data_IF_476128529249
#
_entry.id   IF_476128529249
#
_cell.length_a   1.000
_cell.length_b   1.000
_cell.length_c   1.000
_cell.angle_alpha   90.00
_cell.angle_beta   90.00
_cell.angle_gamma   90.00
#
_symmetry.space_group_name_H-M   'P 1'
#
loop_
_entity.id
_entity.type
_entity.pdbx_description
1 polymer ?
#
# COMPACT_ATOMS: atom_id res chain seq x y z
N UNK A 1 -4.63 -2.76 -12.29
CA UNK A 1 -5.57 -3.04 -11.79
C UNK A 1 -5.04 -3.97 -10.78
N UNK A 2 -4.12 -4.95 -10.94
CA UNK A 2 -3.51 -5.98 -10.40
C UNK A 2 -2.85 -5.20 -8.78
N UNK A 3 -1.87 -4.61 -9.16
CA UNK A 3 -1.60 -3.89 -7.87
C UNK A 3 -2.44 -3.06 -6.97
N UNK A 4 -3.25 -2.27 -7.66
CA UNK A 4 -4.25 -1.66 -7.00
C UNK A 4 -5.07 -2.67 -5.78
N UNK A 5 -5.66 -3.23 -6.49
CA UNK A 5 -6.43 -4.64 -6.02
C UNK A 5 -5.95 -5.39 -5.01
N UNK A 6 -5.04 -6.17 -5.46
CA UNK A 6 -3.53 -6.65 -3.96
C UNK A 6 -3.86 -6.11 -2.92
N UNK A 7 -3.44 -3.97 -3.14
CA UNK A 7 -2.85 -3.07 -1.87
C UNK A 7 -4.58 -2.94 -1.11
N UNK A 8 -5.51 -2.78 -1.86
CA UNK A 8 -6.72 -2.61 -1.16
C UNK A 8 -7.51 -4.04 -0.06
N UNK A 9 -7.30 -5.00 -1.21
CA UNK A 9 -7.52 -6.53 -0.25
C UNK A 9 -6.67 -6.90 0.49
N UNK A 10 -5.24 -6.53 1.13
CA UNK A 10 -4.85 -7.31 1.89
C UNK A 10 -4.53 -5.96 2.86
N UNK A 11 -5.09 -4.45 2.71
CA UNK A 11 -4.95 -3.48 3.49
C UNK A 11 -5.93 -4.36 4.88
N UNK A 12 -5.25 -3.92 6.47
CA UNK A 12 -6.06 -4.27 7.33
C UNK A 12 -7.21 -3.29 7.64
N UNK A 13 -7.57 -1.99 7.13
CA UNK A 13 -8.19 -1.57 7.31
C UNK A 13 -8.38 -0.76 5.84
N UNK A 14 -9.83 -0.40 5.21
CA UNK A 14 -9.64 0.65 3.93
C UNK A 14 -9.29 1.92 3.92
N UNK A 15 -8.18 1.74 2.92
CA UNK A 15 -7.08 2.48 3.08
C UNK A 15 -8.35 4.01 2.21
N UNK A 16 -7.24 4.78 2.55
CA UNK A 16 -7.79 6.64 2.07
C UNK A 16 -7.30 6.43 0.86
N UNK A 17 -7.66 7.22 -0.19
CA UNK A 17 -7.45 7.28 -1.56
C UNK A 17 -5.52 8.00 -1.47
N UNK A 18 -5.38 9.23 -0.64
CA UNK A 18 -4.13 9.39 -0.55
C UNK A 18 -3.04 8.43 0.25
N UNK A 19 -3.52 7.75 1.24
CA UNK A 19 -2.42 6.68 1.40
C UNK A 19 -2.29 5.60 0.50
N UNK A 20 -3.59 5.35 -0.32
CA UNK A 20 -3.04 4.37 -1.43
C UNK A 20 -1.87 4.80 -2.27
N UNK A 21 -2.27 6.21 -3.12
CA UNK A 21 -1.58 6.59 -3.95
C UNK A 21 -0.31 7.15 -3.43
N UNK A 22 -0.03 7.59 -2.57
CA UNK A 22 1.43 7.64 -1.71
C UNK A 22 2.56 6.55 -1.89
N UNK A 23 1.36 5.85 -1.22
CA UNK A 23 2.41 4.26 -1.44
C UNK A 23 2.66 3.91 -2.80
N UNK A 24 1.85 4.20 -3.53
CA UNK A 24 2.13 3.57 -5.26
C UNK A 24 3.45 4.05 -5.78
N UNK A 25 3.38 5.67 -5.22
CA UNK A 25 4.58 6.24 -5.20
C UNK A 25 6.17 5.82 -5.02
N UNK A 26 6.03 5.14 -3.71
CA UNK A 26 7.16 4.11 -2.95
C UNK A 26 7.72 3.10 -3.89
N UNK A 27 9.03 3.44 -4.64
CA UNK A 27 9.69 2.28 -4.88
C UNK A 27 10.79 1.54 -4.35
N UNK A 28 11.21 0.81 -4.10
CA UNK A 28 12.12 -0.54 -3.10
C UNK A 28 13.42 0.43 -3.50
N UNK A 29 14.64 1.11 -2.76
CA UNK A 29 15.41 1.45 -2.70
C UNK A 29 15.57 2.91 -3.00
N UNK A 30 14.32 3.53 -2.82
CA UNK A 30 14.34 4.85 -3.17
C UNK A 30 14.93 5.79 -1.41
N UNK A 31 15.80 7.12 -1.89
CA UNK A 31 16.22 7.31 -0.64
C UNK A 31 15.24 8.60 -0.12
N UNK A 32 14.43 9.37 -0.85
CA UNK A 32 13.39 10.15 -0.55
C UNK A 32 12.05 10.27 -1.02
N UNK A 33 10.99 10.62 -1.00
CA UNK A 33 9.79 10.50 -1.25
C UNK A 33 9.29 11.90 -2.41
N UNK A 34 9.49 11.20 -3.79
CA UNK A 34 8.94 12.07 -4.65
C UNK A 34 7.35 12.41 -4.81
N UNK A 35 6.91 13.26 -4.51
CA UNK A 35 5.97 13.92 -5.03
C UNK A 35 5.11 13.90 -6.05
N UNK A 36 6.26 14.12 -7.32
CA UNK A 36 5.73 13.97 -8.61
C UNK A 36 5.39 12.80 -9.27
N UNK A 37 5.91 11.43 -8.38
CA UNK A 37 5.25 9.94 -8.68
C UNK A 37 4.39 9.44 -8.22
N UNK A 38 3.41 10.60 -7.48
CA UNK A 38 2.55 10.40 -7.13
C UNK A 38 1.20 10.11 -8.39
N UNK A 39 0.31 9.16 -8.75
CA UNK A 39 -0.25 8.53 -9.17
C UNK A 39 -2.04 9.87 -9.28
N UNK A 40 -1.90 10.16 -10.52
CA UNK A 40 -3.53 10.93 -11.02
C UNK A 40 -4.50 9.85 -10.39
N UNK A 41 -5.42 10.35 -9.30
CA UNK A 41 -6.73 9.79 -8.59
C UNK A 41 -7.64 9.14 -10.02
N UNK A 42 -7.48 10.20 -10.82
CA UNK A 42 -8.74 9.42 -11.85
C UNK A 42 -7.64 7.99 -12.37
N UNK A 43 -6.79 8.46 -12.38
CA UNK A 43 -5.90 6.99 -13.10
C UNK A 43 -6.05 6.08 -12.47
N UNK A 44 -6.63 5.82 -11.45
CA UNK A 44 -6.48 5.44 -10.14
C UNK A 44 -7.77 4.00 -10.63
N UNK A 45 -8.77 4.66 -10.58
CA UNK A 45 -10.08 4.29 -11.39
C UNK A 45 -10.00 4.02 -12.48
N UNK A 46 -9.64 4.34 -13.59
CA UNK A 46 -9.51 3.87 -14.75
C UNK A 46 -9.24 2.85 -14.73
N UNK A 47 -7.96 2.43 -13.79
CA UNK A 47 -7.17 1.48 -14.44
C UNK A 47 -7.19 0.04 -13.37
N UNK A 48 -8.55 0.32 -12.80
CA UNK A 48 -9.72 -0.94 -12.05
C UNK A 48 -10.01 -1.55 -12.81
N UNK A 49 -10.71 -0.90 -14.00
CA UNK A 49 -12.02 -1.10 -14.96
C UNK A 49 -13.39 -1.66 -13.86
N UNK A 50 -13.85 -0.67 -12.75
CA UNK A 50 -14.80 -0.57 -12.16
C UNK A 50 -14.66 -2.02 -11.12
N UNK A 51 -13.07 -2.62 -10.98
CA UNK A 51 -13.15 -3.72 -9.66
C UNK A 51 -12.38 -2.80 -8.53
N UNK A 52 -12.75 -1.97 -8.55
CA UNK A 52 -12.08 -0.95 -7.64
C UNK A 52 -13.28 0.52 -7.35
N UNK A 53 -14.06 1.09 -6.49
CA UNK A 53 -14.64 2.24 -6.34
C UNK A 53 -13.73 3.50 -4.89
N UNK A 54 -14.14 4.60 -5.27
CA UNK A 54 -13.96 5.50 -4.27
C UNK A 54 -14.97 5.31 -3.11
N UNK A 55 -15.35 5.23 -2.41
CA UNK A 55 -16.02 5.56 -1.03
C UNK A 55 -16.03 7.42 -0.82
N UNK A 56 -17.14 7.78 -1.30
CA UNK A 56 -17.23 9.90 -1.24
C UNK A 56 -17.08 9.84 0.04
N UNK A 57 -18.03 9.26 1.52
CA UNK A 57 -17.88 9.40 2.59
C UNK A 57 -16.76 9.83 3.59
N UNK A 58 -16.48 8.32 3.09
CA UNK A 58 -14.77 8.08 4.03
C UNK A 58 -13.51 8.61 3.07
N UNK A 59 -13.93 8.68 1.55
CA UNK A 59 -12.61 8.86 0.99
C UNK A 59 -11.59 7.85 0.83
N UNK A 60 -12.30 6.80 1.05
CA UNK A 60 -11.97 5.30 0.92
C UNK A 60 -11.81 4.58 -0.56
N UNK A 61 -11.16 3.42 -0.37
CA UNK A 61 -10.62 2.56 -1.85
C UNK A 61 -11.20 1.43 -1.40
N UNK A 62 -12.11 0.99 -1.89
CA UNK A 62 -12.65 -0.62 -1.69
C UNK A 62 -13.05 -1.19 -3.04
N UNK A 63 -13.04 -2.72 -3.11
CA UNK A 63 -13.38 -3.38 -4.41
C UNK A 63 -14.81 -3.65 -4.20
N UNK A 64 -15.09 -3.47 -5.91
CA UNK A 64 -16.74 -2.93 -6.01
C UNK A 64 -17.62 -4.14 -5.20
N UNK A 65 -17.33 -5.17 -5.79
CA UNK A 65 -18.45 -6.39 -5.25
C UNK A 65 -17.69 -7.18 -4.33
N UNK A 66 -18.31 -7.76 -3.07
CA UNK A 66 -18.17 -8.23 -2.25
C UNK A 66 -18.28 -9.90 -2.65
N UNK A 67 -18.26 -10.47 -3.91
CA UNK A 67 -17.92 -11.90 -4.39
C UNK A 67 -16.49 -11.72 -4.53
N UNK A 68 -15.86 -10.67 -5.13
CA UNK A 68 -14.21 -10.60 -5.60
C UNK A 68 -13.56 -10.26 -4.64
N UNK A 69 -13.86 -10.02 -3.20
CA UNK A 69 -13.29 -9.77 -2.08
C UNK A 69 -13.10 -11.17 -1.44
N UNK A 70 -14.62 -11.86 -1.64
CA UNK A 70 -14.69 -13.77 -0.73
C UNK A 70 -13.56 -14.31 -1.84
N UNK A 71 -13.39 -14.21 -3.51
CA UNK A 71 -12.60 -14.65 -4.21
C UNK A 71 -11.50 -14.89 -3.95
N UNK A 72 -10.70 -13.70 -3.73
CA UNK A 72 -9.68 -13.36 -3.02
C UNK A 72 -8.96 -13.54 -1.78
N UNK A 73 -10.04 -13.95 -0.84
CA UNK A 73 -9.99 -14.78 0.25
C UNK A 73 -9.50 -15.78 0.13
N UNK A 74 -9.93 -16.56 -0.54
CA UNK A 74 -9.70 -17.92 -0.93
C UNK A 74 -8.68 -18.63 -1.84
N UNK A 75 -8.06 -17.74 -2.96
CA UNK A 75 -7.01 -17.70 -3.21
C UNK A 75 -5.60 -17.62 -1.96
N UNK A 76 -4.72 -18.87 -2.68
CA UNK A 76 -3.25 -18.84 -1.74
C UNK A 76 -2.67 -17.41 -2.77
N UNK A 77 -2.88 -17.66 -3.85
CA UNK A 77 -1.65 -16.61 -4.30
C UNK A 77 -2.92 -15.45 -5.40
N UNK A 78 -2.54 -14.24 -5.47
CA UNK A 78 -3.03 -12.89 -5.76
C UNK A 78 -2.12 -13.09 -7.36
N UNK A 79 -3.03 -12.52 -7.97
CA UNK A 79 -1.97 -12.65 -9.43
C UNK A 79 -0.52 -13.02 -9.72
N UNK A 80 -1.03 -14.59 -9.05
CA UNK A 80 0.24 -15.23 -9.64
C UNK A 80 1.41 -15.29 -8.93
N UNK A 81 1.41 -14.50 -7.12
CA UNK A 81 2.02 -14.51 -6.38
C UNK A 81 1.48 -14.90 -4.89
N UNK A 82 2.13 -15.50 -3.95
CA UNK A 82 1.59 -15.54 -2.46
C UNK A 82 1.18 -14.45 -2.38
N UNK A 83 0.59 -14.40 -1.05
CA UNK A 83 -0.24 -13.15 -0.21
C UNK A 83 1.00 -12.57 0.67
N UNK A 84 2.14 -14.11 0.87
CA UNK A 84 3.31 -13.56 2.13
C UNK A 84 4.03 -12.57 1.04
N UNK A 85 4.49 -12.95 -0.27
CA UNK A 85 5.39 -11.79 -1.52
C UNK A 85 4.37 -10.94 -1.19
N UNK A 86 3.24 -10.86 -1.35
CA UNK A 86 2.52 -9.01 -1.37
C UNK A 86 2.76 -8.67 -0.21
N UNK A 87 2.34 -9.18 1.08
CA UNK A 87 2.83 -8.69 2.30
C UNK A 87 4.17 -7.98 2.41
N UNK A 88 5.69 -9.07 2.06
CA UNK A 88 6.67 -8.35 2.18
C UNK A 88 6.72 -7.25 1.53
N UNK A 89 5.76 -6.97 0.57
CA UNK A 89 6.15 -5.68 -0.50
C UNK A 89 5.47 -4.48 0.12
N UNK A 90 4.32 -5.06 0.46
CA UNK A 90 3.55 -3.55 1.18
C UNK A 90 4.43 -3.31 2.64
N UNK A 91 5.07 -4.16 3.14
CA UNK A 91 6.23 -3.90 4.55
C UNK A 91 7.08 -3.27 3.98
N UNK A 92 7.87 -3.64 3.13
CA UNK A 92 8.88 -2.81 2.61
C UNK A 92 8.57 -1.39 1.82
N UNK A 93 7.93 -1.56 1.28
CA UNK A 93 7.17 -0.09 1.11
C UNK A 93 7.16 0.80 2.22
N UNK A 94 6.58 0.54 2.89
CA UNK A 94 6.59 1.21 4.69
C UNK A 94 7.04 1.42 5.53
N UNK A 95 8.24 0.39 5.63
CA UNK A 95 9.38 0.90 5.75
C UNK A 95 10.20 1.80 5.24
N UNK A 96 10.38 1.71 4.07
CA UNK A 96 11.15 2.20 3.05
C UNK A 96 10.99 3.91 3.26
N UNK A 97 9.90 3.83 3.20
CA UNK A 97 8.82 5.47 3.50
C UNK A 97 9.71 5.99 4.85
N UNK A 98 8.97 5.42 5.95
CA UNK A 98 9.50 5.57 7.33
C UNK A 98 10.92 5.75 7.62
N UNK A 99 11.82 5.63 6.45
CA UNK A 99 13.02 6.05 6.92
C UNK A 99 13.57 7.39 5.66
N UNK A 100 12.64 7.55 5.18
CA UNK A 100 13.08 9.18 4.46
C UNK A 100 13.33 10.14 5.17
N UNK A 101 14.16 10.88 4.83
CA UNK A 101 14.24 12.15 5.95
C UNK A 101 13.03 12.96 6.04
N UNK A 102 13.20 13.36 7.24
CA UNK A 102 12.37 14.92 7.29
C UNK A 102 12.59 15.70 6.25
N UNK A 103 11.21 16.09 5.35
CA UNK A 103 11.36 16.82 4.54
C UNK A 103 11.52 18.40 5.51
N UNK A 104 13.41 18.44 5.17
CA UNK A 104 13.43 19.97 6.19
C UNK A 104 12.54 21.07 5.66
N UNK A 105 11.85 22.19 6.46
CA UNK A 105 10.72 22.93 6.13
C UNK A 105 11.14 24.22 5.53
N UNK A 106 11.88 24.49 4.45
CA UNK A 106 12.04 25.26 3.68
C UNK A 106 10.65 25.81 3.13
N UNK A 107 9.96 26.45 4.20
CA UNK A 107 8.66 27.34 3.24
C UNK A 107 7.90 27.36 2.53
N UNK A 108 7.49 25.60 2.03
CA UNK A 108 6.81 25.12 1.70
C UNK A 108 5.69 24.89 2.52
N UNK A 109 4.69 24.65 2.89
CA UNK A 109 3.38 24.15 3.37
C UNK A 109 2.74 22.86 2.40
N UNK A 110 3.98 22.06 1.89
CA UNK A 110 4.02 21.49 0.56
C UNK A 110 4.50 19.92 1.70
N UNK A 111 4.20 19.55 2.87
CA UNK A 111 3.71 18.30 3.09
C UNK A 111 2.24 18.32 2.64
N UNK A 112 2.46 17.10 1.91
CA UNK A 112 0.99 16.81 1.03
C UNK A 112 0.12 16.52 2.23
N UNK A 113 -1.12 16.38 2.48
CA UNK A 113 -1.92 15.65 3.41
C UNK A 113 -1.56 14.36 2.94
N UNK A 114 -1.56 13.46 2.41
CA UNK A 114 -1.32 11.87 2.32
C UNK A 114 -0.12 11.78 2.87
N UNK A 115 0.67 12.38 2.63
CA UNK A 115 1.94 11.88 3.30
C UNK A 115 1.67 11.56 4.98
N UNK A 116 1.50 12.75 5.49
CA UNK A 116 1.22 12.50 6.94
C UNK A 116 -0.35 11.26 7.48
N UNK A 117 -1.58 11.19 6.03
CA UNK A 117 -1.98 10.03 6.38
C UNK A 117 -1.58 8.52 6.24
N UNK A 118 -0.53 8.70 5.25
CA UNK A 118 0.33 7.41 4.85
C UNK A 118 0.97 7.42 6.74
N UNK A 119 1.89 8.26 6.88
CA UNK A 119 2.91 8.05 8.12
C UNK A 119 2.27 7.58 9.18
N UNK A 120 0.72 7.56 9.71
CA UNK A 120 0.01 7.46 10.46
C UNK A 120 0.25 5.65 10.25
N UNK A 121 -0.47 5.42 9.15
CA UNK A 121 -1.12 4.05 8.53
C UNK A 121 0.16 3.36 8.65
N UNK A 122 1.18 4.01 7.68
CA UNK A 122 2.12 2.72 7.54
C UNK A 122 3.22 2.62 9.15
N UNK A 123 3.45 3.97 9.99
CA UNK A 123 3.87 3.22 11.19
C UNK A 123 3.45 2.07 12.15
N UNK A 124 2.19 2.05 12.01
CA UNK A 124 1.33 0.84 12.73
C UNK A 124 1.39 -0.56 12.08
N UNK A 125 1.33 -0.31 10.59
CA UNK A 125 1.05 -2.10 9.69
C UNK A 125 2.54 -2.32 8.88
N UNK A 126 3.22 -1.45 9.32
CA UNK A 126 4.47 -2.69 8.68
C UNK A 126 4.78 -3.98 9.35
N UNK A 127 5.15 -3.55 10.63
CA UNK A 127 5.12 -4.51 11.57
C UNK A 127 4.34 -6.04 11.28
N UNK A 128 2.80 -5.59 11.10
CA UNK A 128 1.75 -6.44 10.48
C UNK A 128 1.82 -7.23 9.08
N UNK A 129 1.84 -6.67 8.25
CA UNK A 129 2.50 -7.04 6.53
C UNK A 129 3.84 -7.58 7.14
N UNK A 130 5.05 -7.25 7.91
CA UNK A 130 6.27 -8.07 7.95
C UNK A 130 6.04 -9.67 8.26
N UNK A 131 5.43 -9.71 9.56
CA UNK A 131 4.76 -10.80 10.00
C UNK A 131 4.03 -11.70 8.90
N UNK A 132 2.75 -11.25 8.53
CA UNK A 132 2.40 -12.35 7.45
C UNK A 132 3.23 -12.29 6.34
N UNK A 133 4.24 -12.07 5.92
CA UNK A 133 4.99 -12.60 5.11
C UNK A 133 6.49 -13.47 5.30
N UNK A 134 6.61 -13.55 6.77
CA UNK A 134 7.23 -14.72 7.15
C UNK A 134 6.45 -16.09 7.90
N UNK A 135 5.06 -15.76 8.02
CA UNK A 135 4.33 -17.34 7.83
C UNK A 135 4.35 -18.03 6.71
N UNK A 136 5.03 -17.80 5.78
CA UNK A 136 5.36 -18.56 4.21
C UNK A 136 6.06 -20.08 5.30
N UNK A 137 5.23 -21.27 5.24
CA UNK A 137 6.12 -22.36 5.56
C UNK A 137 7.60 -22.90 5.39
N UNK A 138 7.75 -22.29 4.01
CA UNK A 138 8.63 -22.12 3.02
C UNK A 138 10.39 -21.04 3.36
N UNK A 139 9.99 -19.69 4.28
CA UNK A 139 10.95 -18.90 4.70
C UNK A 139 11.70 -19.57 5.50
N UNK A 140 13.23 -19.55 5.30
CA UNK A 140 13.84 -19.61 6.23
C UNK A 140 14.35 -18.27 6.95
N UNK A 141 14.16 -18.15 8.42
CA UNK A 141 14.41 -17.10 8.92
C UNK A 141 15.98 -16.49 8.98
N UNK A 142 16.18 -15.85 8.23
CA UNK A 142 17.27 -15.01 7.84
C UNK A 142 17.19 -13.34 8.49
N UNK A 143 17.18 -13.52 10.23
CA UNK A 143 17.37 -12.57 10.76
C UNK A 143 19.12 -12.12 10.54
N UNK A 144 18.95 -10.55 10.21
CA UNK A 144 20.46 -9.89 10.23
C UNK A 144 21.55 -10.13 10.28
N UNK A 145 22.51 -10.24 9.65
CA UNK A 145 23.99 -9.30 9.48
C UNK A 145 24.40 -8.09 9.36
#
# INVERSE_FOLDING_TARGET
>A
ARLIIAWIHLAERPLTVDELLCSLAIKDGDKSFDLKGIPIRKSLLNSCQGLALIDQETSTVCLVHYSLQEYLSRQDEIFGRTKAVWHSKIARTYLTFLKFPPKRAEATMETSSGTITLLFYAAVQWGHHLRKSDDSPDAPMEFAR
#
